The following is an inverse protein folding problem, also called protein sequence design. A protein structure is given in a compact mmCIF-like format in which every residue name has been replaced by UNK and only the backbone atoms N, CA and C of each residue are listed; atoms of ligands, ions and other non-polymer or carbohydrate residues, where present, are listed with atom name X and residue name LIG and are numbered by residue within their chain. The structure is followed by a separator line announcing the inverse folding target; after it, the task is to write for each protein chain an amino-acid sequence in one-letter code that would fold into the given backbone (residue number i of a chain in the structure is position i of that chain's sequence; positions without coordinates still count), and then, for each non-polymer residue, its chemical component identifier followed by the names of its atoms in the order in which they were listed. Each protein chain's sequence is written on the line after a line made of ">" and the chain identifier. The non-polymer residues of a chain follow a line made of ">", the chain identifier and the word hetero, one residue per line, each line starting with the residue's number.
data_IF_416954127500
#
_entry.id   IF_416954127500
#
_cell.length_a   1.000
_cell.length_b   1.000
_cell.length_c   1.000
_cell.angle_alpha   90.00
_cell.angle_beta   90.00
_cell.angle_gamma   90.00
#
_symmetry.space_group_name_H-M   'P 1'
#
loop_
_entity.id
_entity.type
_entity.pdbx_description
1 polymer ?
#
# COMPACT_ATOMS: atom_id res chain seq x y z
N UNK A 1 16.31 -3.37 -4.39
CA UNK A 1 16.52 -2.12 -3.57
C UNK A 1 16.45 -0.82 -3.74
N UNK A 2 14.92 -0.20 -3.31
CA UNK A 2 14.99 1.17 -4.25
C UNK A 2 15.46 2.32 -3.28
N UNK A 3 15.38 3.54 -3.61
CA UNK A 3 15.45 4.68 -2.72
C UNK A 3 14.79 5.91 -2.29
N UNK A 4 14.59 5.88 -1.58
CA UNK A 4 13.80 7.33 -0.84
C UNK A 4 14.40 8.57 -1.97
N UNK A 5 13.24 8.66 -2.58
CA UNK A 5 13.30 10.19 -3.38
C UNK A 5 13.31 10.96 -2.74
N UNK A 6 13.54 12.29 -2.85
CA UNK A 6 13.16 14.06 -2.31
C UNK A 6 12.04 14.63 -3.33
N UNK A 7 10.76 15.06 -2.94
CA UNK A 7 10.24 15.43 -3.28
C UNK A 7 9.44 16.32 -2.45
N UNK A 8 9.86 17.62 -2.32
CA UNK A 8 9.48 18.96 -2.04
C UNK A 8 8.46 18.75 -0.76
N UNK A 9 9.37 18.05 0.64
CA UNK A 9 8.38 18.49 1.51
C UNK A 9 8.49 16.97 1.98
N UNK A 10 8.30 15.97 1.41
CA UNK A 10 7.88 14.59 1.05
C UNK A 10 8.88 13.63 0.76
N UNK A 11 9.14 12.09 1.13
CA UNK A 11 9.88 11.45 0.56
C UNK A 11 9.57 10.65 -0.15
N UNK A 12 9.18 10.04 -1.31
CA UNK A 12 8.83 9.01 -1.91
C UNK A 12 9.44 7.94 -1.87
N UNK A 13 8.68 6.63 -1.82
CA UNK A 13 8.57 5.40 -2.04
C UNK A 13 8.13 4.87 -2.90
N UNK A 14 8.46 4.19 -3.92
CA UNK A 14 7.60 3.67 -5.13
C UNK A 14 7.18 1.85 -4.94
N UNK A 15 5.97 1.97 -5.47
CA UNK A 15 5.63 0.55 -5.56
C UNK A 15 5.95 -0.26 -7.47
N UNK A 16 5.97 -1.13 -7.66
CA UNK A 16 6.39 -1.58 -8.86
C UNK A 16 5.68 -1.90 -9.29
N UNK A 17 5.63 -1.40 -10.66
CA UNK A 17 4.32 -1.03 -11.57
C UNK A 17 3.80 -2.40 -11.83
N UNK A 18 4.36 -3.65 -11.99
CA UNK A 18 3.91 -4.94 -12.71
C UNK A 18 3.36 -5.35 -11.13
N UNK A 19 3.17 -4.98 -9.88
CA UNK A 19 2.06 -5.15 -8.83
C UNK A 19 0.83 -4.41 -9.05
N UNK A 20 1.32 -2.81 -9.27
CA UNK A 20 0.02 -2.06 -9.77
C UNK A 20 -0.74 -2.82 -10.57
N UNK A 21 -0.31 -3.22 -11.80
CA UNK A 21 -0.73 -4.14 -12.75
C UNK A 21 -2.06 -4.97 -12.52
N UNK A 22 -1.31 -5.73 -11.90
CA UNK A 22 -1.80 -6.91 -11.17
C UNK A 22 -3.37 -6.73 -10.40
N UNK A 23 -3.20 -5.30 -9.32
CA UNK A 23 -4.27 -5.37 -8.27
C UNK A 23 -5.21 -4.00 -9.50
N UNK A 24 -4.91 -3.85 -10.64
CA UNK A 24 -5.90 -3.65 -11.90
C UNK A 24 -5.72 -1.59 -11.22
N UNK A 25 -5.10 -1.04 -11.13
CA UNK A 25 -5.00 -0.07 -10.57
C UNK A 25 -4.56 1.27 -11.45
N UNK A 26 -4.71 0.66 -13.00
CA UNK A 26 -4.34 1.95 -13.85
C UNK A 26 -5.40 1.37 -14.80
N UNK A 27 -5.74 2.53 -15.27
CA UNK A 27 -6.88 2.26 -16.67
C UNK A 27 -6.59 1.60 -17.89
N UNK A 28 -6.87 1.84 -19.36
CA UNK A 28 -6.46 0.98 -20.54
C UNK A 28 -5.25 1.92 -21.12
N UNK A 29 -5.51 3.22 -20.84
CA UNK A 29 -4.22 3.84 -21.54
C UNK A 29 -3.05 3.57 -20.50
N UNK A 30 -3.30 2.82 -19.06
CA UNK A 30 -1.77 2.66 -18.50
C UNK A 30 -1.81 3.85 -17.46
N UNK A 31 -2.58 5.01 -17.27
CA UNK A 31 -2.39 5.90 -16.02
C UNK A 31 -3.28 5.24 -15.20
N UNK A 32 -2.69 5.97 -13.86
CA UNK A 32 -3.86 5.42 -12.73
C UNK A 32 -4.63 6.20 -12.75
N UNK A 33 -5.83 4.81 -12.12
CA UNK A 33 -7.06 5.25 -12.24
C UNK A 33 -7.81 5.96 -11.11
N UNK A 34 -8.86 7.29 -11.55
CA UNK A 34 -8.72 8.25 -10.72
C UNK A 34 -9.52 8.25 -9.46
N UNK A 35 -10.26 7.30 -9.42
CA UNK A 35 -10.45 6.47 -7.72
C UNK A 35 -10.07 5.84 -6.84
N UNK A 36 -8.64 5.55 -7.60
CA UNK A 36 -7.94 4.94 -6.86
C UNK A 36 -7.31 5.42 -5.44
N UNK A 37 -8.17 5.37 -4.08
CA UNK A 37 -7.30 6.09 -2.69
C UNK A 37 -6.00 4.95 -2.00
N UNK A 38 -5.26 5.80 -1.71
CA UNK A 38 -3.65 4.90 -1.05
C UNK A 38 -4.05 5.23 0.53
N UNK A 39 -4.14 4.14 0.69
CA UNK A 39 -3.88 4.99 2.56
C UNK A 39 -2.40 4.42 3.22
N UNK A 40 -1.69 5.46 3.83
CA UNK A 40 -0.22 4.51 4.61
C UNK A 40 -0.43 4.70 6.06
N UNK A 41 -0.37 3.90 6.65
CA UNK A 41 -0.34 3.44 7.65
C UNK A 41 1.17 3.04 8.51
N UNK A 42 1.56 3.87 9.58
CA UNK A 42 2.30 3.32 9.90
C UNK A 42 2.30 1.91 11.11
N UNK A 43 2.64 1.08 11.49
CA UNK A 43 2.71 -0.03 11.59
C UNK A 43 3.81 -0.08 12.97
N UNK A 44 5.14 0.38 12.85
CA UNK A 44 6.07 0.69 14.08
C UNK A 44 7.46 1.32 13.45
N UNK A 45 8.10 1.55 14.27
CA UNK A 45 9.71 1.99 13.91
C UNK A 45 10.28 1.65 12.63
N UNK A 46 10.30 2.88 11.33
CA UNK A 46 10.11 2.70 9.92
C UNK A 46 9.21 1.48 9.28
N UNK A 47 8.33 1.08 9.57
CA UNK A 47 7.45 -0.24 9.17
C UNK A 47 6.22 0.60 8.83
N UNK A 48 5.85 0.64 7.62
CA UNK A 48 4.73 1.26 6.98
C UNK A 48 3.53 0.09 6.03
N UNK A 49 2.46 -0.25 6.11
CA UNK A 49 1.82 -0.41 5.47
C UNK A 49 0.83 0.54 4.18
N UNK A 50 0.91 0.34 3.21
CA UNK A 50 0.13 0.77 2.26
C UNK A 50 -0.87 -0.11 1.45
N UNK A 51 -1.93 0.52 1.12
CA UNK A 51 -3.57 -0.13 0.59
C UNK A 51 -3.75 0.70 -0.23
N UNK A 52 -4.71 -0.24 -1.49
CA UNK A 52 -5.65 0.55 -1.93
C UNK A 52 -7.01 0.34 -1.76
N UNK A 53 -7.55 1.21 -1.49
CA UNK A 53 -9.05 1.14 -1.22
C UNK A 53 -10.42 1.60 -1.83
N UNK A 54 -11.19 0.76 -1.86
CA UNK A 54 -12.51 1.88 -2.96
C UNK A 54 -13.78 1.83 -1.76
N UNK A 55 -13.30 3.24 -1.57
CA UNK A 55 -13.90 3.71 -0.57
C UNK A 55 -14.01 4.22 0.77
N UNK A 56 -14.52 3.30 1.70
CA UNK A 56 -14.27 2.61 3.10
C UNK A 56 -12.99 2.10 3.20
N UNK A 57 -12.15 2.63 4.62
CA UNK A 57 -10.89 1.87 4.46
C UNK A 57 -11.18 1.03 5.78
N UNK A 58 -11.32 -0.59 5.84
CA UNK A 58 -11.13 -1.44 7.10
C UNK A 58 -10.29 -0.95 7.75
N UNK A 59 -10.32 -1.24 9.47
CA UNK A 59 -9.09 -1.00 10.08
C UNK A 59 -7.79 -2.27 9.59
N UNK A 60 -6.47 -2.35 10.47
CA UNK A 60 -5.64 -2.95 9.85
C UNK A 60 -5.62 -4.38 10.44
N UNK A 61 -6.52 -4.51 11.44
CA UNK A 61 -6.93 -5.56 12.46
C UNK A 61 -7.67 -6.38 11.59
N UNK A 62 -8.68 -5.92 10.64
CA UNK A 62 -9.76 -6.18 10.27
C UNK A 62 -9.59 -7.28 8.52
N UNK A 63 -7.95 -6.73 8.44
CA UNK A 63 -7.45 -7.70 6.90
C UNK A 63 -6.80 -8.83 7.50
N UNK A 64 -7.30 -10.18 6.89
CA UNK A 64 -7.33 -11.54 7.04
C UNK A 64 -5.36 -11.76 6.81
N UNK A 65 -4.86 -10.99 5.92
CA UNK A 65 -3.66 -11.37 5.53
C UNK A 65 -2.72 -10.69 6.99
N UNK A 66 -3.18 -9.58 7.74
CA UNK A 66 -2.69 -8.94 9.11
C UNK A 66 -2.96 -10.12 10.06
N UNK A 67 -3.96 -10.56 10.37
CA UNK A 67 -4.35 -11.53 11.30
C UNK A 67 -3.79 -12.94 11.01
N UNK A 68 -3.47 -13.69 9.88
CA UNK A 68 -2.63 -14.47 9.36
C UNK A 68 -1.30 -14.27 9.86
N UNK A 69 -0.70 -13.14 9.65
CA UNK A 69 0.86 -12.75 9.81
C UNK A 69 0.98 -12.53 11.44
N UNK A 70 -0.22 -12.13 12.37
CA UNK A 70 0.15 -12.15 13.63
C UNK A 70 -0.11 -13.49 14.18
N UNK A 71 -1.12 -14.49 13.90
CA UNK A 71 -1.35 -15.78 14.27
C UNK A 71 0.22 -16.55 13.81
N UNK A 72 1.41 -16.64 12.72
CA UNK A 72 2.26 -16.81 12.94
C UNK A 72 3.25 -16.41 13.62
N UNK A 73 3.42 -15.52 14.01
CA UNK A 73 3.97 -14.70 14.85
C UNK A 73 3.87 -15.28 16.76
N UNK A 74 2.57 -15.67 16.81
CA UNK A 74 2.80 -16.29 18.57
C UNK A 74 2.73 -17.88 18.83
N UNK A 75 3.22 -18.63 17.45
CA UNK A 75 4.02 -19.71 17.63
C UNK A 75 5.61 -20.12 17.57
#
# INVERSE_FOLDING_TARGET
>A
MQRLQNHDGSDLATIPKGDLERDILFDDDRQPMDDVTLVVDRLDEKVYVIRSCDGDVPELAEYEVIQRLAAHQML
#
